data_IF_604662759421
#
_entry.id   IF_604662759421
#
_cell.length_a   1.000
_cell.length_b   1.000
_cell.length_c   1.000
_cell.angle_alpha   90.00
_cell.angle_beta   90.00
_cell.angle_gamma   90.00
#
_symmetry.space_group_name_H-M   'P 1'
#
loop_
_entity.id
_entity.type
_entity.pdbx_description
1 polymer ?
#
# COMPACT_ATOMS: atom_id res chain seq x y z
N UNK A 1 10.90 -33.14 -62.53
CA UNK A 1 12.13 -33.02 -61.73
C UNK A 1 12.65 -31.57 -62.06
N UNK A 2 12.94 -30.35 -61.10
CA UNK A 2 13.97 -29.80 -60.98
C UNK A 2 13.89 -29.22 -59.76
N UNK A 3 14.84 -28.77 -59.12
CA UNK A 3 15.15 -27.92 -58.07
C UNK A 3 16.31 -26.94 -57.98
N UNK A 4 16.27 -25.54 -57.26
CA UNK A 4 17.44 -25.25 -56.59
C UNK A 4 17.35 -25.08 -55.46
N UNK A 5 17.70 -25.06 -54.47
CA UNK A 5 18.86 -24.37 -53.78
C UNK A 5 18.48 -23.35 -52.05
N UNK A 6 19.28 -23.66 -51.65
CA UNK A 6 19.56 -22.82 -49.73
C UNK A 6 19.98 -21.71 -50.94
N UNK A 7 19.67 -20.42 -49.78
CA UNK A 7 19.49 -19.59 -48.38
C UNK A 7 18.98 -18.12 -48.32
N UNK A 8 18.36 -18.12 -47.14
CA UNK A 8 18.64 -16.68 -46.59
C UNK A 8 18.01 -16.91 -45.10
N UNK A 9 18.74 -16.32 -44.17
CA UNK A 9 17.77 -16.39 -42.83
C UNK A 9 17.59 -14.87 -42.99
N UNK A 10 16.39 -14.69 -42.10
CA UNK A 10 15.77 -13.42 -41.56
C UNK A 10 14.93 -13.64 -40.73
N UNK A 11 15.60 -13.19 -39.54
CA UNK A 11 14.89 -12.86 -38.00
C UNK A 11 13.56 -13.54 -37.67
N UNK A 12 12.87 -14.46 -37.54
CA UNK A 12 11.95 -15.03 -36.57
C UNK A 12 11.98 -13.88 -35.20
N UNK A 13 11.66 -13.07 -35.27
CA UNK A 13 11.32 -11.63 -34.40
C UNK A 13 10.64 -12.04 -33.31
N UNK A 14 10.98 -12.78 -32.17
CA UNK A 14 10.52 -13.18 -30.89
C UNK A 14 9.75 -12.14 -30.63
N UNK A 15 8.44 -11.86 -31.13
CA UNK A 15 7.62 -10.81 -30.21
C UNK A 15 7.09 -11.71 -29.09
N UNK A 16 7.94 -11.32 -27.93
CA UNK A 16 7.45 -11.94 -26.55
C UNK A 16 6.12 -10.66 -26.64
N UNK A 17 5.48 -10.57 -26.77
CA UNK A 17 4.46 -9.96 -26.29
C UNK A 17 4.28 -9.54 -25.17
N UNK A 18 4.51 -8.58 -24.36
CA UNK A 18 4.74 -8.30 -23.27
C UNK A 18 3.37 -7.74 -23.09
N UNK A 19 2.27 -8.82 -22.75
CA UNK A 19 1.42 -9.05 -21.77
C UNK A 19 2.02 -8.09 -20.96
N UNK A 20 1.73 -6.90 -20.89
CA UNK A 20 1.39 -6.33 -19.25
C UNK A 20 0.76 -7.41 -18.49
N UNK A 21 1.35 -8.39 -17.92
CA UNK A 21 0.14 -8.68 -16.57
C UNK A 21 -0.31 -8.03 -16.04
N UNK A 22 -1.89 -8.39 -16.56
CA UNK A 22 -2.92 -7.21 -16.46
C UNK A 22 -3.22 -8.01 -14.83
N UNK A 23 -3.13 -6.66 -13.74
CA UNK A 23 -3.72 -6.45 -12.62
C UNK A 23 -4.96 -6.67 -12.19
N UNK A 24 -5.71 -7.93 -11.55
CA UNK A 24 -6.85 -7.65 -11.58
C UNK A 24 -7.49 -7.92 -10.13
N UNK A 25 -8.56 -7.95 -10.50
CA UNK A 25 -9.18 -8.08 -9.33
C UNK A 25 -9.36 -9.89 -8.48
N UNK A 26 -9.13 -9.80 -7.53
CA UNK A 26 -8.99 -11.33 -6.76
C UNK A 26 -7.59 -11.57 -6.65
N UNK A 27 -5.99 -10.99 -7.13
CA UNK A 27 -4.88 -10.45 -6.45
C UNK A 27 -4.31 -10.22 -5.42
N UNK A 28 -3.66 -10.56 -4.63
CA UNK A 28 -3.04 -10.38 -3.45
C UNK A 28 -2.06 -9.20 -3.42
N UNK A 29 -2.35 -7.75 -2.97
CA UNK A 29 -1.37 -6.73 -2.46
C UNK A 29 -0.67 -6.92 -1.50
N UNK A 30 0.53 -6.64 -1.48
CA UNK A 30 1.40 -6.19 0.33
C UNK A 30 2.16 -5.46 0.35
N UNK A 31 1.56 -4.64 0.77
CA UNK A 31 2.11 -3.31 1.14
C UNK A 31 3.54 -3.26 2.50
N UNK A 32 4.60 -3.48 1.96
CA UNK A 32 5.80 -3.40 2.91
C UNK A 32 6.52 -2.15 3.41
N UNK A 33 6.79 -2.32 4.76
CA UNK A 33 7.49 -1.06 5.08
C UNK A 33 9.44 -1.21 5.16
N UNK A 34 9.76 -1.19 4.11
CA UNK A 34 11.52 -1.34 4.23
C UNK A 34 12.12 0.35 3.67
N UNK A 35 13.21 0.54 3.46
CA UNK A 35 13.58 1.41 3.48
C UNK A 35 13.13 2.65 1.59
N UNK A 36 12.49 2.21 0.87
CA UNK A 36 12.07 2.17 0.06
C UNK A 36 10.48 2.47 0.24
N UNK A 37 10.21 1.59 1.11
CA UNK A 37 8.53 1.37 0.81
C UNK A 37 7.69 0.49 -0.20
N UNK A 38 8.12 -0.69 -0.45
CA UNK A 38 7.72 -1.69 -1.75
C UNK A 38 6.62 -1.73 -1.16
N UNK A 39 5.78 -1.51 -2.41
CA UNK A 39 4.37 -2.38 -2.82
C UNK A 39 4.68 -3.61 -3.42
N UNK A 40 4.26 -4.67 -2.86
CA UNK A 40 4.70 -6.11 -3.44
C UNK A 40 2.95 -6.58 -3.92
N UNK A 41 2.81 -7.17 -5.36
CA UNK A 41 1.78 -8.07 -5.94
C UNK A 41 2.10 -8.98 -6.09
N UNK A 42 1.26 -9.95 -5.78
CA UNK A 42 1.26 -10.83 -5.84
C UNK A 42 -0.21 -12.21 -6.66
N UNK A 43 0.02 -12.96 -7.73
CA UNK A 43 -1.22 -12.75 -8.46
C UNK A 43 -1.57 -14.80 -8.21
N UNK A 44 -2.88 -15.41 -8.66
CA UNK A 44 -3.51 -16.44 -8.24
C UNK A 44 -3.42 -17.08 -8.85
N UNK A 45 -2.97 -17.73 -9.58
CA UNK A 45 -2.26 -18.80 -10.25
C UNK A 45 -0.86 -19.44 -10.39
N UNK A 46 -1.01 -20.00 -8.57
CA UNK A 46 0.34 -20.33 -8.54
C UNK A 46 1.63 -19.75 -9.04
N UNK A 47 1.77 -18.78 -8.97
CA UNK A 47 3.28 -18.12 -9.38
C UNK A 47 3.20 -17.46 -8.58
N UNK A 48 4.37 -16.65 -7.85
CA UNK A 48 4.42 -15.34 -7.93
C UNK A 48 5.34 -14.62 -8.36
N UNK A 49 4.47 -13.40 -9.07
CA UNK A 49 5.45 -12.32 -9.62
C UNK A 49 6.08 -11.07 -8.59
N UNK A 50 6.85 -10.76 -7.81
CA UNK A 50 6.60 -9.45 -7.26
C UNK A 50 7.21 -8.53 -8.30
N UNK A 51 6.40 -7.68 -7.93
CA UNK A 51 6.39 -6.23 -8.76
C UNK A 51 6.72 -5.34 -7.88
N UNK A 52 7.30 -4.37 -7.55
CA UNK A 52 7.29 -3.30 -6.68
C UNK A 52 6.69 -1.93 -7.07
N UNK A 53 6.56 -0.71 -6.59
CA UNK A 53 6.24 0.67 -6.15
C UNK A 53 6.67 0.72 -4.71
N UNK A 54 7.51 1.96 -5.52
CA UNK A 54 8.14 2.73 -4.49
C UNK A 54 7.43 4.24 -4.27
N UNK A 55 7.28 4.63 -2.78
CA UNK A 55 6.56 5.41 -2.29
C UNK A 55 7.72 6.50 -2.54
N UNK A 56 9.01 6.29 -2.60
CA UNK A 56 10.43 7.27 -2.80
C UNK A 56 10.47 8.44 -0.76
N UNK A 57 9.63 7.65 -0.08
CA UNK A 57 9.74 8.70 1.10
C UNK A 57 10.14 7.42 2.68
N UNK A 58 11.41 7.93 2.98
CA UNK A 58 12.15 7.11 3.91
C UNK A 58 11.33 7.29 5.12
N UNK A 59 11.56 6.61 6.11
CA UNK A 59 11.10 6.87 7.81
C UNK A 59 9.65 6.39 7.68
N UNK A 60 9.04 6.08 6.90
CA UNK A 60 7.48 5.44 7.10
C UNK A 60 7.30 4.54 7.69
N UNK A 61 6.30 4.13 8.48
CA UNK A 61 5.85 2.47 8.33
C UNK A 61 4.35 2.12 8.39
N UNK A 62 4.25 0.68 9.32
CA UNK A 62 2.58 0.35 9.33
C UNK A 62 1.25 0.87 7.97
N UNK A 63 2.20 0.36 7.10
CA UNK A 63 0.91 0.51 5.69
C UNK A 63 -0.05 -0.02 6.12
N UNK A 64 -1.07 0.67 5.87
CA UNK A 64 -2.48 -0.18 5.77
C UNK A 64 -3.22 0.39 4.01
N UNK A 65 -3.19 -0.70 3.20
CA UNK A 65 -3.48 -0.47 2.08
C UNK A 65 -5.01 -0.61 1.79
N UNK A 66 -5.41 0.09 0.70
CA UNK A 66 -7.09 -0.54 0.36
C UNK A 66 -7.87 0.46 -0.54
N UNK A 67 -8.88 0.37 -1.27
CA UNK A 67 -9.45 1.03 -2.31
C UNK A 67 -10.57 1.93 -1.80
N UNK A 68 -10.05 3.24 -2.53
CA UNK A 68 -11.39 3.97 -2.95
C UNK A 68 -12.13 4.57 -4.13
N UNK A 69 -13.14 3.88 -4.50
CA UNK A 69 -13.32 3.68 -6.03
C UNK A 69 -12.12 3.21 -7.09
N UNK A 70 -11.73 3.90 -7.85
CA UNK A 70 -10.85 3.53 -8.89
C UNK A 70 -9.70 3.66 -8.23
N UNK A 71 -9.27 4.42 -6.83
CA UNK A 71 -7.84 5.02 -6.46
C UNK A 71 -7.41 3.76 -5.61
N UNK A 72 -6.35 3.48 -5.39
CA UNK A 72 -5.30 2.90 -4.28
C UNK A 72 -5.35 4.34 -3.78
N UNK A 73 -5.53 3.81 -1.77
CA UNK A 73 -5.07 4.36 -1.00
C UNK A 73 -3.88 3.36 0.04
N UNK A 74 -2.90 4.09 0.57
CA UNK A 74 -2.19 3.49 1.37
C UNK A 74 -1.72 4.64 2.54
N UNK A 75 -2.54 4.27 3.72
CA UNK A 75 -2.05 5.29 5.20
C UNK A 75 -1.08 4.50 5.71
N UNK A 76 0.07 5.26 6.08
CA UNK A 76 1.05 5.16 6.95
C UNK A 76 1.42 6.05 8.27
N UNK A 77 2.30 5.38 9.46
CA UNK A 77 2.75 6.53 10.33
C UNK A 77 3.98 6.72 9.22
N UNK A 78 4.08 8.07 9.41
CA UNK A 78 4.89 9.13 8.69
C UNK A 78 6.03 9.95 9.84
N UNK A 79 6.92 9.43 9.25
CA UNK A 79 8.01 9.93 10.73
C UNK A 79 8.20 8.28 11.61
N UNK A 80 9.07 7.51 10.87
CA UNK A 80 9.02 6.53 11.84
C UNK A 80 9.17 6.29 13.34
N UNK A 81 8.49 5.77 14.08
CA UNK A 81 9.23 5.41 15.69
C UNK A 81 8.33 4.58 16.32
N UNK A 82 9.13 3.85 16.80
CA UNK A 82 8.56 2.24 17.87
C UNK A 82 8.05 2.67 18.99
N UNK A 83 6.81 2.50 19.24
CA UNK A 83 6.09 2.98 20.44
C UNK A 83 5.84 4.16 20.34
N UNK A 84 5.84 4.83 19.70
CA UNK A 84 5.61 6.08 20.49
C UNK A 84 4.13 6.67 20.89
N UNK A 85 4.22 7.41 21.91
CA UNK A 85 3.10 8.10 21.88
C UNK A 85 2.10 9.08 20.99
N UNK A 86 1.67 8.38 20.16
CA UNK A 86 1.12 9.01 18.75
C UNK A 86 2.29 9.29 17.38
N UNK A 87 2.00 8.98 16.74
CA UNK A 87 2.54 9.62 15.18
C UNK A 87 2.09 9.96 14.26
N UNK A 88 2.60 10.93 13.60
CA UNK A 88 1.89 11.81 12.02
C UNK A 88 1.12 10.68 11.43
N UNK A 89 0.10 10.40 11.03
CA UNK A 89 -0.79 9.54 9.88
C UNK A 89 -0.45 10.37 8.45
N UNK A 90 0.01 9.83 7.73
CA UNK A 90 -0.08 10.30 6.89
C UNK A 90 -0.95 9.33 5.56
N UNK A 91 -1.23 10.09 4.55
CA UNK A 91 -1.50 8.73 2.93
C UNK A 91 -1.42 9.06 1.84
N UNK A 92 -0.72 8.21 1.01
CA UNK A 92 -0.52 8.29 -0.57
C UNK A 92 -1.60 7.97 -1.74
N UNK A 93 -1.85 8.29 -2.80
CA UNK A 93 -2.89 7.48 -3.48
C UNK A 93 -2.38 6.74 -5.06
N UNK A 94 -2.93 6.37 -5.38
CA UNK A 94 -2.48 5.87 -6.91
C UNK A 94 -3.66 5.38 -7.79
N UNK A 95 -3.49 4.94 -8.97
CA UNK A 95 -4.13 4.73 -9.86
C UNK A 95 -3.99 3.48 -10.29
N UNK A 96 -2.62 3.02 -10.40
CA UNK A 96 -1.79 2.32 -10.76
C UNK A 96 -0.42 2.35 -9.63
N UNK A 97 -0.85 1.21 -9.02
CA UNK A 97 0.44 1.00 -7.48
C UNK A 97 1.45 0.44 -7.49
N UNK A 98 1.64 0.16 -8.74
CA UNK A 98 3.15 -0.69 -8.98
C UNK A 98 4.00 0.77 -10.25
N UNK A 99 3.63 1.72 -10.53
CA UNK A 99 3.71 2.88 -11.30
C UNK A 99 4.23 4.29 -10.83
N UNK A 100 3.25 4.41 -10.17
CA UNK A 100 3.16 6.08 -9.11
C UNK A 100 2.68 6.38 -7.79
N UNK A 101 2.64 6.51 -7.14
CA UNK A 101 1.95 7.55 -6.15
C UNK A 101 2.00 8.98 -5.69
N UNK A 102 1.34 9.59 -5.57
CA UNK A 102 0.62 10.80 -5.01
C UNK A 102 1.34 10.76 -3.50
N UNK A 103 1.63 12.03 -2.84
CA UNK A 103 1.36 12.38 -1.83
C UNK A 103 -0.02 13.13 -1.10
N UNK A 104 -1.06 12.63 -0.56
CA UNK A 104 -2.37 12.67 0.09
C UNK A 104 -2.00 14.18 0.95
N UNK A 105 -1.03 13.93 1.75
CA UNK A 105 -0.75 14.84 3.19
C UNK A 105 -1.03 13.93 4.02
N UNK A 106 -0.69 15.07 5.01
CA UNK A 106 -0.56 14.41 6.70
C UNK A 106 -2.15 14.50 7.40
N UNK A 107 -2.57 13.29 7.63
CA UNK A 107 -4.03 13.54 7.95
C UNK A 107 -4.32 13.78 9.50
N UNK A 108 -3.17 13.45 10.02
CA UNK A 108 -3.33 13.99 11.73
C UNK A 108 -1.98 13.85 11.87
N UNK A 109 -1.29 14.48 13.34
CA UNK A 109 0.00 14.52 13.79
C UNK A 109 0.32 13.57 14.88
N UNK A 110 -1.09 13.33 15.37
CA UNK A 110 -0.85 12.25 16.49
C UNK A 110 -1.42 11.24 16.42
N UNK A 111 -2.25 10.44 15.41
CA UNK A 111 -2.84 9.66 15.20
C UNK A 111 -3.89 8.98 16.25
N UNK A 112 -4.67 9.98 16.88
CA UNK A 112 -5.48 9.82 17.94
C UNK A 112 -4.47 8.98 19.45
N UNK A 113 -3.11 9.54 19.46
CA UNK A 113 -2.24 8.85 20.70
C UNK A 113 -1.66 7.76 20.10
N UNK A 114 -2.12 6.92 19.05
CA UNK A 114 -1.63 5.81 18.67
C UNK A 114 -0.50 5.60 17.24
N UNK A 115 -0.49 4.72 16.63
CA UNK A 115 0.34 4.20 15.26
C UNK A 115 -0.27 3.45 14.52
N UNK A 116 -0.44 4.17 13.62
CA UNK A 116 -0.92 3.01 11.82
C UNK A 116 -0.27 1.79 12.13
N UNK A 117 -1.25 0.73 12.15
CA UNK A 117 -0.28 -0.91 12.02
C UNK A 117 -0.89 -1.14 10.78
N UNK A 118 -2.90 -0.79 9.86
CA UNK A 118 -3.16 -0.97 8.91
C UNK A 118 -4.56 -0.23 8.53
N UNK A 119 -4.85 -1.32 7.86
CA UNK A 119 -6.57 -0.97 7.53
C UNK A 119 -7.18 -2.37 8.07
N UNK A 120 -8.54 -2.45 7.99
CA UNK A 120 -10.01 -2.87 8.38
C UNK A 120 -10.92 -2.77 7.50
N UNK A 121 -11.41 -3.23 6.68
CA UNK A 121 -13.15 -3.14 6.45
C UNK A 121 -13.98 -4.13 6.88
N UNK A 122 -14.94 -2.91 7.67
CA UNK A 122 -15.93 -3.70 8.11
C UNK A 122 -17.04 -3.32 7.83
N UNK A 123 -17.93 -4.30 7.26
CA UNK A 123 -19.65 -4.31 6.43
C UNK A 123 -19.50 -2.98 5.70
N UNK A 124 -18.50 -2.54 4.92
CA UNK A 124 -17.94 -2.16 3.86
C UNK A 124 -17.50 -0.42 3.97
N UNK A 125 -17.57 -0.33 5.37
CA UNK A 125 -16.73 0.69 6.30
C UNK A 125 -14.96 0.44 6.39
N UNK A 126 -14.12 1.62 5.74
CA UNK A 126 -12.43 1.14 5.91
C UNK A 126 -12.10 1.45 7.36
N UNK A 127 -11.52 1.28 8.30
CA UNK A 127 -11.00 1.31 9.43
C UNK A 127 -9.28 1.78 9.63
N UNK A 128 -9.16 2.98 9.66
CA UNK A 128 -7.37 2.51 10.36
C UNK A 128 -7.58 1.82 11.67
N UNK A 129 -6.54 0.87 11.68
CA UNK A 129 -5.90 0.23 12.97
C UNK A 129 -4.94 0.80 13.26
N UNK A 130 -4.70 1.19 14.80
CA UNK A 130 -4.43 2.29 15.54
C UNK A 130 -3.58 1.28 16.84
N UNK A 131 -2.00 0.90 17.16
CA UNK A 131 -1.49 0.08 18.05
C UNK A 131 -1.96 1.65 18.95
N UNK A 132 -2.65 1.64 20.36
CA UNK A 132 -1.80 2.27 21.47
C UNK A 132 -1.06 2.21 22.39
N UNK A 133 0.23 2.75 22.01
CA UNK A 133 1.44 2.81 22.48
C UNK A 133 1.34 3.77 23.77
N UNK A 134 2.30 3.41 24.62
CA UNK A 134 2.34 4.06 26.20
C UNK A 134 3.52 4.96 25.70
N UNK A 135 4.50 4.90 25.01
CA UNK A 135 5.81 5.25 24.64
C UNK A 135 6.77 3.27 24.92
N UNK A 136 8.68 3.47 24.67
CA UNK A 136 9.48 3.05 24.58
C UNK A 136 9.21 2.23 25.88
N UNK A 137 7.86 2.17 26.75
CA UNK A 137 8.18 1.76 28.07
C UNK A 137 6.93 0.23 28.30
N UNK A 138 6.39 0.18 27.64
CA UNK A 138 5.34 -0.66 27.09
C UNK A 138 6.46 -2.25 27.85
N UNK A 139 5.60 -2.25 29.18
CA UNK A 139 6.46 -3.89 29.93
C UNK A 139 5.82 -4.96 29.10
N UNK A 140 4.54 -4.99 28.05
CA UNK A 140 3.81 -6.20 27.37
C UNK A 140 3.40 -5.49 26.32
N UNK A 141 3.87 -5.62 25.11
CA UNK A 141 3.25 -5.53 23.64
C UNK A 141 1.77 -5.86 23.97
N UNK A 142 1.90 -7.11 24.58
CA UNK A 142 -0.02 -7.44 24.40
C UNK A 142 -1.16 -6.92 25.18
N UNK A 143 -0.60 -5.98 25.95
CA UNK A 143 -1.44 -5.02 26.72
C UNK A 143 -2.01 -3.44 26.21
N UNK A 144 -1.22 -3.58 24.50
CA UNK A 144 -1.58 -1.92 24.38
C UNK A 144 -2.97 -2.23 22.95
N UNK A 145 -3.87 -1.36 23.68
CA UNK A 145 -5.27 -0.94 23.31
C UNK A 145 -4.86 -0.76 21.90
N UNK A 146 -6.34 -1.28 21.29
CA UNK A 146 -6.30 -1.15 19.71
C UNK A 146 -7.68 0.27 19.60
N UNK A 147 -6.99 0.40 18.42
CA UNK A 147 -8.21 2.05 18.01
C UNK A 147 -8.69 1.90 16.83
N UNK A 148 -10.15 1.74 16.36
CA UNK A 148 -10.62 1.40 14.97
C UNK A 148 -11.15 3.00 14.66
N UNK A 149 -10.16 3.79 13.99
CA UNK A 149 -10.93 4.97 13.37
C UNK A 149 -11.44 5.35 12.34
N UNK A 150 -12.85 5.76 11.94
CA UNK A 150 -13.53 5.31 10.64
C UNK A 150 -12.66 6.65 9.52
N UNK A 151 -11.93 6.12 8.41
CA UNK A 151 -11.56 6.37 6.88
C UNK A 151 -12.95 7.24 6.51
N UNK A 152 -12.44 8.47 6.41
CA UNK A 152 -13.37 9.27 5.54
C UNK A 152 -13.33 10.10 4.50
N UNK A 153 -13.62 10.27 3.30
CA UNK A 153 -13.32 11.13 2.30
C UNK A 153 -14.05 12.44 1.78
N UNK A 154 -13.35 13.43 1.77
CA UNK A 154 -14.23 14.33 0.93
C UNK A 154 -14.90 13.91 -0.51
N UNK A 155 -15.51 15.41 -0.82
CA UNK A 155 -16.27 15.05 -2.06
C UNK A 155 -15.03 14.80 -3.56
N UNK A 156 -14.21 15.49 -3.12
CA UNK A 156 -12.31 15.63 -4.25
C UNK A 156 -11.82 14.44 -4.02
N UNK A 157 -12.14 13.65 -3.18
CA UNK A 157 -11.56 12.37 -3.35
C UNK A 157 -10.39 12.15 -1.49
N UNK A 158 -10.35 14.09 -0.98
CA UNK A 158 -9.00 13.83 -0.20
C UNK A 158 -9.74 13.03 1.24
N UNK A 159 -8.41 12.48 1.83
CA UNK A 159 -9.21 11.57 3.07
C UNK A 159 -9.60 12.80 3.87
N UNK A 160 -10.30 13.07 5.16
CA UNK A 160 -10.67 13.63 6.18
C UNK A 160 -9.34 13.69 6.87
N UNK A 161 -9.74 14.27 8.09
CA UNK A 161 -8.99 14.47 9.55
C UNK A 161 -9.36 12.59 9.98
N UNK A 162 -8.54 12.80 10.71
CA UNK A 162 -9.15 10.87 11.60
C UNK A 162 -9.98 11.48 12.27
N UNK A 163 -10.83 11.03 12.92
CA UNK A 163 -11.47 10.84 14.25
C UNK A 163 -11.49 10.01 14.96
N UNK A 164 -10.92 10.33 16.46
CA UNK A 164 -10.58 9.73 17.43
C UNK A 164 -11.90 8.66 18.78
N UNK A 165 -13.15 9.71 18.64
CA UNK A 165 -14.36 8.48 19.07
C UNK A 165 -14.13 9.37 20.40
N UNK A 166 -13.80 10.61 20.99
CA UNK A 166 -13.77 11.15 22.37
C UNK A 166 -13.81 12.85 22.40
#
# INVERSE_FOLDING_TARGET
MAGPSRADASSRGWWRSTAADAVGEGDLWLAVANHHMDISLQSRNGSYTIKSGSLGQPGIEGPGLFRNGPEWVMTVSYGACGYCFGTQMAYFTSRDPLVSWQFGGVVRSDACGGQPNGVVTLNGQTYEWLDIWNGHQQESQTAAPILLSPLAFNPDGTLQPLSCGY
#
